data_IF_037984149111
#
_entry.id   IF_037984149111
#
_cell.length_a   1.000
_cell.length_b   1.000
_cell.length_c   1.000
_cell.angle_alpha   90.00
_cell.angle_beta   90.00
_cell.angle_gamma   90.00
#
_symmetry.space_group_name_H-M   'P 1'
#
loop_
_entity.id
_entity.type
_entity.pdbx_description
1 polymer ?
#
# COMPACT_ATOMS: atom_id res chain seq x y z
N UNK A 1 -19.69 -3.09 -2.53
CA UNK A 1 -21.42 -3.65 -3.08
C UNK A 1 -21.76 -2.25 -3.82
N UNK A 2 -20.99 -0.88 -4.10
CA UNK A 2 -21.31 0.32 -3.83
C UNK A 2 -22.52 -0.03 -6.13
N UNK A 3 -21.69 -0.89 -6.74
CA UNK A 3 -22.25 -1.23 -8.06
C UNK A 3 -22.87 -2.20 -8.07
N UNK A 4 -22.97 -3.08 -7.29
CA UNK A 4 -24.40 -3.89 -7.20
C UNK A 4 -25.63 -3.38 -7.27
N UNK A 5 -26.31 -2.49 -7.73
CA UNK A 5 -27.78 -2.00 -8.20
C UNK A 5 -27.73 -1.68 -6.91
N UNK A 6 -27.51 -1.62 -5.62
CA UNK A 6 -28.18 -1.04 -3.84
C UNK A 6 -29.05 0.16 -4.11
N UNK A 7 -29.65 0.41 -3.11
CA UNK A 7 -31.11 1.53 -2.83
C UNK A 7 -29.72 2.83 -2.54
N UNK A 8 -30.14 4.45 -3.12
CA UNK A 8 -28.89 5.20 -2.83
C UNK A 8 -29.40 5.79 -1.93
N UNK A 9 -30.18 5.46 -0.98
CA UNK A 9 -30.14 5.84 0.69
C UNK A 9 -29.12 4.74 1.24
N UNK A 10 -29.12 3.53 1.17
CA UNK A 10 -28.19 2.57 1.12
C UNK A 10 -27.23 3.06 1.01
N UNK A 11 -25.91 3.32 -0.14
CA UNK A 11 -25.13 3.79 -0.83
C UNK A 11 -24.34 4.95 0.03
N UNK A 12 -25.37 6.15 -0.02
CA UNK A 12 -24.97 6.84 1.14
C UNK A 12 -25.14 6.96 2.53
N UNK A 13 -25.51 6.24 3.34
CA UNK A 13 -25.13 5.77 4.39
C UNK A 13 -23.97 4.79 4.81
N UNK A 14 -23.42 3.99 3.87
CA UNK A 14 -22.52 2.93 3.81
C UNK A 14 -20.93 3.97 3.53
N UNK A 15 -21.32 4.68 2.60
CA UNK A 15 -20.21 6.19 1.98
C UNK A 15 -19.96 6.76 3.67
N UNK A 16 -21.01 7.18 4.28
CA UNK A 16 -20.78 8.29 5.15
C UNK A 16 -20.34 7.40 6.68
N UNK A 17 -21.03 6.39 7.08
CA UNK A 17 -20.13 5.21 8.06
C UNK A 17 -18.89 4.73 7.51
N UNK A 18 -18.25 4.61 6.80
CA UNK A 18 -16.88 3.95 6.05
C UNK A 18 -15.83 5.44 6.06
N UNK A 19 -16.41 6.29 5.44
CA UNK A 19 -15.40 7.62 5.47
C UNK A 19 -15.26 7.87 7.61
N UNK A 20 -16.39 7.61 8.26
CA UNK A 20 -16.22 7.75 9.71
C UNK A 20 -14.92 7.28 9.94
N UNK A 21 -14.71 6.24 9.89
CA UNK A 21 -13.83 5.19 10.43
C UNK A 21 -12.33 5.79 10.51
N UNK A 22 -12.29 7.22 9.11
CA UNK A 22 -10.83 7.68 9.51
C UNK A 22 -10.90 8.19 10.10
N UNK A 23 -11.71 8.83 10.66
CA UNK A 23 -11.36 10.00 11.98
C UNK A 23 -10.94 9.13 13.27
N UNK A 24 -11.07 7.84 13.83
CA UNK A 24 -10.34 7.04 15.35
C UNK A 24 -9.25 6.81 14.36
N UNK A 25 -9.16 6.64 13.85
CA UNK A 25 -7.72 5.54 12.73
C UNK A 25 -7.01 7.19 12.93
N UNK A 26 -6.79 7.77 12.68
CA UNK A 26 -6.06 9.51 12.54
C UNK A 26 -5.64 9.80 13.78
N UNK A 27 -6.66 9.81 14.65
CA UNK A 27 -6.77 9.76 16.04
C UNK A 27 -5.34 8.89 16.44
N UNK A 28 -5.24 7.82 16.62
CA UNK A 28 -3.92 6.37 16.77
C UNK A 28 -2.94 6.85 16.05
N UNK A 29 -2.72 7.23 14.81
CA UNK A 29 -1.94 7.72 14.15
C UNK A 29 -1.09 8.77 14.56
N UNK A 30 -1.67 10.03 15.19
CA UNK A 30 -0.79 11.50 15.78
C UNK A 30 -0.69 10.51 16.84
N UNK A 31 -1.35 10.15 17.98
CA UNK A 31 -1.04 9.67 19.31
C UNK A 31 -0.04 8.85 19.23
N UNK A 32 0.48 8.06 17.88
CA UNK A 32 1.55 7.20 18.15
C UNK A 32 2.68 8.40 17.24
N UNK A 33 2.76 9.36 16.86
CA UNK A 33 3.76 10.44 16.44
C UNK A 33 3.97 10.81 17.63
N UNK A 34 3.12 11.71 18.58
CA UNK A 34 2.95 12.44 19.13
C UNK A 34 3.98 11.75 20.65
N UNK A 35 4.03 10.05 20.88
CA UNK A 35 4.76 9.54 21.36
C UNK A 35 5.98 9.58 20.88
N UNK A 36 6.38 9.67 20.08
CA UNK A 36 7.50 9.75 19.49
C UNK A 36 8.58 10.97 19.07
N UNK A 37 7.70 12.07 19.23
CA UNK A 37 7.75 13.42 19.26
C UNK A 37 8.71 13.88 20.96
N UNK A 38 10.04 14.50 20.24
CA UNK A 38 10.63 15.09 21.15
C UNK A 38 11.17 13.55 21.91
N UNK A 39 11.11 12.26 21.92
CA UNK A 39 11.60 10.71 22.17
C UNK A 39 13.09 10.99 22.14
N UNK A 40 13.97 10.45 22.65
CA UNK A 40 15.06 9.18 22.07
C UNK A 40 14.90 8.26 21.56
N UNK A 41 14.34 8.08 20.66
CA UNK A 41 14.50 6.62 19.51
C UNK A 41 15.58 6.01 19.74
N UNK A 42 15.39 4.64 20.37
CA UNK A 42 16.82 3.35 20.22
C UNK A 42 16.45 2.94 18.64
N UNK A 43 17.32 2.87 17.51
CA UNK A 43 16.99 2.32 16.03
C UNK A 43 17.45 0.92 16.55
N UNK A 44 16.64 -0.47 16.58
CA UNK A 44 16.83 -1.46 16.73
C UNK A 44 15.80 -2.03 15.59
N UNK A 45 16.10 -3.10 14.99
CA UNK A 45 15.01 -3.67 14.65
C UNK A 45 13.43 -3.98 14.29
N UNK A 46 13.08 -3.84 15.82
CA UNK A 46 11.53 -3.99 16.04
C UNK A 46 11.09 -2.44 15.96
N UNK A 47 12.42 -0.87 16.06
CA UNK A 47 11.46 -0.17 15.76
C UNK A 47 11.65 0.69 14.61
N UNK A 48 12.19 -0.23 13.94
CA UNK A 48 12.53 -0.03 12.05
C UNK A 48 10.61 -0.72 11.58
N UNK A 49 10.48 -2.10 12.05
CA UNK A 49 9.42 -2.75 11.85
C UNK A 49 8.49 -1.63 12.03
N UNK A 50 8.02 -0.97 13.30
CA UNK A 50 7.21 -0.13 13.60
C UNK A 50 7.12 1.65 12.96
N UNK A 51 7.91 1.93 12.87
CA UNK A 51 8.39 2.65 11.64
C UNK A 51 7.71 2.75 10.44
N UNK A 52 8.29 1.08 9.46
CA UNK A 52 7.63 1.33 8.55
C UNK A 52 6.03 0.51 8.15
N UNK A 53 6.10 0.30 9.66
CA UNK A 53 4.24 0.14 9.59
C UNK A 53 3.48 1.58 9.33
N UNK A 54 4.36 2.23 10.28
CA UNK A 54 3.51 3.48 10.12
C UNK A 54 3.40 4.81 8.80
N UNK A 55 4.34 3.86 8.34
CA UNK A 55 4.47 4.68 6.70
C UNK A 55 3.39 4.25 5.58
N UNK A 56 3.89 2.63 5.44
CA UNK A 56 2.69 1.92 4.79
C UNK A 56 0.90 1.75 5.00
N UNK A 57 1.04 2.26 6.44
CA UNK A 57 -0.32 2.00 7.10
C UNK A 57 -1.17 3.71 6.81
N UNK A 58 -0.13 4.28 6.76
CA UNK A 58 -0.42 6.18 6.55
C UNK A 58 -1.07 5.97 4.79
N UNK A 59 -0.29 5.80 4.14
CA UNK A 59 0.05 5.60 2.47
C UNK A 59 -1.81 4.76 2.06
N UNK A 60 -1.71 3.38 3.01
CA UNK A 60 -2.86 2.75 2.79
C UNK A 60 -4.37 3.41 3.07
N UNK A 61 -4.11 4.19 4.09
CA UNK A 61 -5.37 4.65 5.20
C UNK A 61 -5.66 6.09 3.76
N UNK A 62 -4.62 6.86 3.23
CA UNK A 62 -4.82 7.49 2.47
C UNK A 62 -5.53 7.09 1.13
N UNK A 63 -4.99 6.36 0.55
CA UNK A 63 -5.46 5.50 -0.36
C UNK A 63 -7.23 5.02 -0.33
N UNK A 64 -7.38 4.35 0.62
CA UNK A 64 -8.32 4.09 1.70
C UNK A 64 -9.72 4.53 1.27
N UNK A 65 -9.26 6.25 1.86
CA UNK A 65 -10.48 7.39 1.22
C UNK A 65 -11.48 7.67 0.04
N UNK A 66 -10.70 7.03 -1.02
CA UNK A 66 -11.44 6.74 -2.20
C UNK A 66 -12.24 5.62 -2.62
N UNK A 67 -12.18 4.50 -1.86
CA UNK A 67 -13.50 3.72 -1.89
C UNK A 67 -14.72 4.07 -1.84
N UNK A 68 -14.84 4.82 -0.36
CA UNK A 68 -16.15 4.93 0.57
C UNK A 68 -16.73 6.08 -0.79
N UNK A 69 -16.27 6.92 -1.48
CA UNK A 69 -16.56 7.82 -2.36
C UNK A 69 -17.20 7.13 -3.50
N UNK A 70 -18.53 7.35 -3.84
CA UNK A 70 -19.56 6.71 -4.37
C UNK A 70 -18.61 6.78 -5.84
N UNK A 71 -18.96 7.97 -6.37
CA UNK A 71 -18.16 8.64 -7.65
C UNK A 71 -16.84 7.80 -8.03
N UNK A 72 -16.24 7.52 -6.91
CA UNK A 72 -14.20 7.78 -7.40
C UNK A 72 -14.82 5.74 -7.06
N UNK A 73 -15.52 4.97 -6.18
CA UNK A 73 -15.88 3.82 -6.63
C UNK A 73 -16.18 3.03 -7.92
N UNK A 74 -16.86 3.87 -8.23
CA UNK A 74 -17.60 3.40 -9.84
C UNK A 74 -16.19 3.40 -10.58
N UNK A 75 -15.14 4.04 -10.35
CA UNK A 75 -14.28 3.91 -11.70
C UNK A 75 -13.39 3.19 -11.17
N UNK A 76 -13.16 2.53 -9.83
CA UNK A 76 -12.19 1.96 -9.27
C UNK A 76 -12.38 0.62 -8.89
N UNK A 77 -13.50 0.44 -8.86
CA UNK A 77 -13.94 -1.09 -8.57
C UNK A 77 -13.77 -2.32 -9.13
N UNK A 78 -13.38 -3.15 -8.31
CA UNK A 78 -12.75 -4.32 -9.17
C UNK A 78 -11.56 -4.35 -10.16
N UNK A 79 -10.70 -2.91 -9.99
CA UNK A 79 -9.04 -2.40 -10.37
C UNK A 79 -8.39 -2.89 -9.47
N UNK A 80 -6.68 -3.09 -10.13
CA UNK A 80 -5.60 -3.30 -9.42
C UNK A 80 -5.61 -1.96 -7.79
N UNK A 81 -6.64 -0.69 -8.32
CA UNK A 81 -6.49 0.17 -7.34
C UNK A 81 -7.11 -0.45 -5.89
N UNK A 82 -7.68 -1.18 -5.95
CA UNK A 82 -8.19 -1.69 -4.65
C UNK A 82 -7.21 -3.22 -4.41
N UNK A 83 -6.93 -3.83 -5.22
CA UNK A 83 -5.80 -4.72 -4.72
C UNK A 83 -4.39 -3.65 -3.73
N UNK A 84 -3.99 -2.73 -4.45
CA UNK A 84 -2.78 -1.94 -3.87
C UNK A 84 -3.40 -1.37 -2.52
N UNK A 85 -4.59 -0.53 -2.58
CA UNK A 85 -4.84 -0.32 -0.89
C UNK A 85 -4.96 -1.82 -0.07
N UNK A 86 -5.42 -2.37 -0.29
CA UNK A 86 -5.93 -3.58 0.76
C UNK A 86 -4.50 -4.12 0.90
N UNK A 87 -3.24 -4.28 0.12
CA UNK A 87 -1.90 -4.88 0.42
C UNK A 87 -1.49 -4.23 1.83
N UNK A 88 -1.35 -2.34 1.34
CA UNK A 88 -1.10 -1.30 1.99
C UNK A 88 -1.02 -1.09 3.04
N UNK A 89 -3.07 -1.77 3.58
CA UNK A 89 -3.04 -1.84 5.08
C UNK A 89 -3.03 -3.08 5.83
N UNK A 90 -3.30 -4.07 4.74
CA UNK A 90 -3.02 -5.64 5.10
C UNK A 90 -1.50 -6.19 5.42
N UNK A 91 -0.86 -5.86 4.07
CA UNK A 91 0.60 -6.21 4.50
C UNK A 91 1.15 -5.50 5.34
N UNK A 92 1.49 -4.25 4.81
CA UNK A 92 2.19 -2.71 5.60
C UNK A 92 1.35 -2.46 6.82
N UNK A 93 0.30 -3.12 7.25
CA UNK A 93 -0.20 -3.04 8.64
C UNK A 93 -0.24 -4.23 9.59
N UNK A 94 -0.93 -5.26 8.68
CA UNK A 94 -0.46 -6.91 9.81
C UNK A 94 0.52 -7.32 10.16
N UNK A 95 1.60 -7.73 8.93
CA UNK A 95 2.71 -8.34 8.54
C UNK A 95 3.91 -7.24 9.45
N UNK A 96 4.04 -6.08 9.30
CA UNK A 96 4.68 -5.25 9.62
C UNK A 96 4.55 -5.25 10.92
N UNK A 97 3.44 -5.05 11.66
CA UNK A 97 3.29 -4.88 12.96
C UNK A 97 3.33 -6.45 13.06
N UNK A 98 3.22 -7.62 13.05
CA UNK A 98 3.43 -8.75 13.42
C UNK A 98 4.96 -9.28 13.95
N UNK A 99 6.00 -8.77 12.63
CA UNK A 99 7.59 -8.72 12.56
C UNK A 99 7.69 -7.72 13.53
N UNK A 100 7.67 -6.32 13.56
CA UNK A 100 7.78 -5.40 14.51
C UNK A 100 7.78 -6.18 16.08
N UNK A 101 6.25 -7.20 16.59
CA UNK A 101 6.11 -7.53 17.72
C UNK A 101 6.94 -8.68 17.69
N UNK A 102 7.56 -10.14 16.64
CA UNK A 102 8.17 -10.83 16.91
C UNK A 102 9.69 -10.62 17.36
N UNK A 103 10.41 -9.70 16.70
CA UNK A 103 11.41 -8.96 17.15
C UNK A 103 11.71 -8.17 18.48
N UNK A 104 10.36 -7.91 18.96
CA UNK A 104 10.25 -7.00 20.20
C UNK A 104 10.03 -8.26 21.37
N UNK A 105 9.52 -9.15 21.42
CA UNK A 105 8.99 -9.94 21.91
C UNK A 105 9.94 -11.95 22.28
N UNK A 106 10.67 -11.64 21.02
CA UNK A 106 11.75 -13.15 20.85
C UNK A 106 12.57 -13.01 21.91
N UNK A 107 12.96 -12.00 22.69
CA UNK A 107 14.22 -12.52 23.74
C UNK A 107 13.48 -12.82 24.70
N UNK A 108 12.19 -12.13 24.83
CA UNK A 108 11.31 -12.50 26.46
C UNK A 108 10.74 -13.99 25.79
N UNK A 109 10.35 -14.71 25.04
CA UNK A 109 9.87 -16.00 24.55
C UNK A 109 10.76 -16.97 24.65
N UNK A 110 12.00 -16.96 24.04
CA UNK A 110 13.37 -17.67 23.29
C UNK A 110 14.50 -17.63 24.40
N UNK A 111 14.58 -16.82 25.33
CA UNK A 111 15.97 -16.07 26.36
C UNK A 111 17.24 -15.81 25.11
N UNK A 112 16.81 -15.61 24.27
CA UNK A 112 18.24 -15.36 23.31
C UNK A 112 17.61 -13.96 22.90
N UNK A 113 18.69 -13.61 22.28
CA UNK A 113 18.80 -12.01 21.69
C UNK A 113 19.23 -12.63 20.26
N UNK A 114 18.11 -11.89 19.23
CA UNK A 114 18.50 -11.81 17.74
C UNK A 114 19.52 -11.21 17.22
N UNK A 115 20.43 -11.51 16.17
CA UNK A 115 21.24 -10.53 15.61
C UNK A 115 20.48 -9.48 14.67
N UNK A 116 21.34 -8.45 15.76
CA UNK A 116 20.48 -6.71 14.77
C UNK A 116 20.84 -6.94 13.52
N UNK A 117 21.83 -7.54 12.80
CA UNK A 117 22.60 -7.10 11.57
C UNK A 117 21.48 -7.97 10.71
N UNK A 118 21.38 -9.10 10.94
CA UNK A 118 20.28 -9.74 10.28
C UNK A 118 19.01 -9.11 10.36
N UNK A 119 18.80 -8.73 11.55
CA UNK A 119 17.13 -8.13 11.67
C UNK A 119 16.87 -6.63 10.49
N UNK A 120 17.97 -5.78 10.71
CA UNK A 120 17.92 -4.59 10.03
C UNK A 120 18.02 -5.07 8.25
N UNK A 121 18.83 -6.31 8.01
CA UNK A 121 18.87 -7.14 6.67
C UNK A 121 17.40 -6.85 6.30
N UNK A 122 17.17 -7.81 6.79
CA UNK A 122 15.52 -8.10 6.64
C UNK A 122 14.62 -7.31 6.50
N UNK A 123 14.47 -6.47 7.44
CA UNK A 123 13.62 -4.99 7.20
C UNK A 123 13.87 -4.18 5.73
N UNK A 124 15.01 -3.79 5.56
CA UNK A 124 15.61 -3.28 3.77
C UNK A 124 15.05 -3.86 3.12
N UNK A 125 15.37 -5.62 2.73
CA UNK A 125 14.79 -6.28 1.88
C UNK A 125 13.26 -6.68 2.06
N UNK A 126 12.99 -6.57 2.68
CA UNK A 126 11.47 -6.69 2.76
C UNK A 126 10.28 -5.20 2.43
N UNK A 127 11.04 -3.97 3.11
CA UNK A 127 10.50 -2.78 2.69
C UNK A 127 10.51 -2.34 1.15
N UNK A 128 12.09 -2.91 1.05
CA UNK A 128 11.63 -2.51 -0.14
C UNK A 128 11.26 -3.35 -1.27
N UNK A 129 11.51 -4.33 -0.97
CA UNK A 129 10.98 -5.44 -2.04
C UNK A 129 9.44 -5.04 -1.90
N UNK A 130 8.55 -4.81 -0.66
CA UNK A 130 7.09 -4.69 -0.73
C UNK A 130 6.57 -3.58 -1.05
N UNK A 131 7.73 -2.62 -0.91
CA UNK A 131 7.27 -1.11 -2.71
C UNK A 131 7.38 -1.55 -3.75
N UNK A 132 8.65 -2.18 -4.52
CA UNK A 132 8.63 -2.14 -5.67
C UNK A 132 7.43 -2.99 -6.04
N UNK A 133 6.79 -3.91 -5.62
CA UNK A 133 5.71 -4.84 -5.80
C UNK A 133 4.49 -3.82 -6.03
N UNK A 134 4.11 -3.49 -4.78
CA UNK A 134 2.97 -2.47 -4.62
C UNK A 134 2.79 -0.86 -4.98
N UNK A 135 3.61 -0.57 -5.42
CA UNK A 135 3.57 1.06 -5.59
C UNK A 135 3.10 1.23 -7.42
N UNK A 136 3.47 -0.09 -7.77
CA UNK A 136 3.05 0.78 -9.47
C UNK A 136 1.28 0.09 -9.20
N UNK A 137 0.86 -1.11 -8.84
CA UNK A 137 -0.25 -1.24 -8.37
C UNK A 137 -1.59 0.15 -8.29
N UNK A 138 -1.74 1.09 -7.83
CA UNK A 138 -2.52 2.20 -7.93
C UNK A 138 -2.73 2.70 -9.29
N UNK A 139 -1.64 3.07 -9.91
CA UNK A 139 -1.53 3.36 -11.31
C UNK A 139 -2.13 2.68 -12.74
N UNK A 140 -1.56 1.48 -12.24
CA UNK A 140 -2.43 -0.05 -13.23
C UNK A 140 -4.01 0.18 -12.79
N UNK A 141 -4.17 0.03 -11.65
CA UNK A 141 -5.64 0.60 -11.56
C UNK A 141 -6.61 2.01 -11.78
N UNK A 142 -5.67 2.98 -11.20
CA UNK A 142 -6.62 4.44 -12.80
C UNK A 142 -6.45 4.22 -13.74
N UNK A 143 -5.81 3.10 -14.56
CA UNK A 143 -5.82 3.13 -16.13
C UNK A 143 -6.93 1.62 -16.26
N UNK A 144 -7.32 1.21 -15.27
CA UNK A 144 -8.45 0.24 -15.55
C UNK A 144 -8.21 -0.61 -15.70
N UNK A 145 -6.95 -1.06 -15.18
CA UNK A 145 -6.77 -2.99 -14.99
C UNK A 145 -7.43 -3.70 -14.55
N UNK A 146 -8.26 -4.61 -14.75
CA UNK A 146 -9.11 -5.38 -13.99
C UNK A 146 -8.87 -6.11 -13.49
N UNK A 147 -9.05 -6.61 -12.00
CA UNK A 147 -8.52 -7.31 -10.92
C UNK A 147 -8.86 -8.84 -11.37
N UNK A 148 -8.08 -10.20 -10.89
CA UNK A 148 -8.23 -11.74 -10.90
C UNK A 148 -8.67 -12.20 -12.42
N UNK A 149 -7.38 -11.04 -13.62
CA UNK A 149 -7.18 -11.55 -14.62
C UNK A 149 -5.92 -12.70 -14.71
N UNK A 150 -6.34 -13.81 -15.61
CA UNK A 150 -4.99 -14.40 -15.46
C UNK A 150 -3.74 -13.90 -16.65
N UNK A 151 -4.38 -13.17 -18.02
CA UNK A 151 -4.07 -12.30 -18.79
C UNK A 151 -4.72 -11.25 -19.20
N UNK A 152 -3.54 -10.44 -19.71
CA UNK A 152 -4.41 -9.13 -20.54
C UNK A 152 -3.90 -8.92 -21.63
N UNK A 153 -4.90 -9.14 -22.68
CA UNK A 153 -4.90 -9.07 -24.10
C UNK A 153 -4.40 -7.58 -24.08
N UNK A 154 -3.14 -6.91 -24.58
CA UNK A 154 -2.56 -5.61 -25.38
C UNK A 154 -2.47 -6.18 -27.16
N UNK A 155 -3.36 -5.19 -27.94
CA UNK A 155 -3.41 -4.82 -29.04
C UNK A 155 -2.65 -4.04 -29.72
N UNK A 156 -1.60 -4.86 -30.81
CA UNK A 156 -0.38 -4.04 -30.89
C UNK A 156 -0.50 -2.71 -30.95
N UNK A 157 -1.85 -1.92 -31.50
CA UNK A 157 -2.02 -0.76 -31.41
C UNK A 157 -2.27 -0.34 -29.98
N UNK A 158 -2.32 -0.94 -29.16
CA UNK A 158 -3.03 -0.03 -27.67
C UNK A 158 -1.64 -0.55 -27.28
N UNK A 159 -0.36 -1.01 -27.88
CA UNK A 159 0.80 -1.05 -26.93
C UNK A 159 1.41 0.11 -27.25
N UNK A 160 1.54 0.79 -28.15
CA UNK A 160 1.96 1.97 -28.38
C UNK A 160 1.43 3.29 -28.11
N UNK A 161 -0.07 3.11 -27.53
CA UNK A 161 -0.62 4.25 -27.14
C UNK A 161 -0.60 3.84 -25.26
N UNK A 162 -0.18 2.80 -25.41
CA UNK A 162 -0.19 2.90 -23.00
C UNK A 162 1.17 4.34 -23.29
N UNK A 163 1.09 4.66 -22.20
CA UNK A 163 2.22 5.55 -21.74
C UNK A 163 3.19 4.68 -21.31
N UNK A 164 4.54 5.30 -21.71
CA UNK A 164 5.85 3.96 -21.47
C UNK A 164 5.81 3.40 -20.43
N UNK A 165 5.12 3.89 -19.08
CA UNK A 165 5.47 3.79 -17.87
C UNK A 165 4.14 2.12 -17.54
N UNK A 166 3.34 2.41 -18.35
CA UNK A 166 2.32 1.17 -18.30
C UNK A 166 2.39 -0.37 -18.79
N UNK A 167 3.10 0.32 -20.00
CA UNK A 167 3.48 -1.15 -21.14
C UNK A 167 4.78 -1.71 -20.53
N UNK A 168 5.66 -1.24 -19.41
CA UNK A 168 6.71 -1.86 -19.05
C UNK A 168 7.09 -1.50 -17.31
N UNK A 169 6.54 -2.40 -16.85
CA UNK A 169 7.25 -2.37 -15.37
C UNK A 169 8.61 -2.16 -14.91
N UNK A 170 9.36 -2.35 -16.18
CA UNK A 170 11.31 -1.81 -16.13
C UNK A 170 11.11 -0.16 -16.20
N UNK A 171 10.47 0.10 -16.96
CA UNK A 171 10.52 2.07 -16.59
C UNK A 171 10.42 2.63 -15.22
N UNK A 172 10.03 1.77 -14.26
CA UNK A 172 9.96 1.88 -12.89
C UNK A 172 10.70 1.58 -12.11
N UNK A 173 12.23 1.26 -12.41
CA UNK A 173 13.42 1.23 -12.28
C UNK A 173 14.23 2.26 -12.59
N UNK A 174 15.53 3.01 -11.90
CA UNK A 174 16.06 4.16 -12.22
C UNK A 174 17.42 3.95 -12.84
N UNK A 175 17.64 2.74 -13.47
CA UNK A 175 18.59 2.15 -13.95
C UNK A 175 18.31 1.96 -15.65
N UNK A 176 17.55 2.62 -16.48
CA UNK A 176 17.19 2.86 -17.54
C UNK A 176 17.28 4.25 -18.42
N UNK A 177 18.16 4.06 -19.50
CA UNK A 177 18.09 5.67 -19.87
C UNK A 177 17.34 5.83 -21.72
N UNK A 178 16.45 4.80 -21.66
CA UNK A 178 15.71 4.34 -22.70
C UNK A 178 13.75 5.15 -22.80
N UNK A 179 13.59 5.32 -21.63
CA UNK A 179 11.97 6.27 -21.62
C UNK A 179 12.63 7.72 -22.45
N UNK A 180 12.68 7.51 -23.94
CA UNK A 180 12.45 8.28 -24.73
C UNK A 180 11.42 8.11 -25.87
N UNK A 181 10.19 8.88 -26.09
CA UNK A 181 9.32 8.83 -26.67
C UNK A 181 10.12 8.90 -28.04
N UNK A 182 9.81 7.94 -29.52
CA UNK A 182 9.34 8.23 -30.63
C UNK A 182 8.72 9.26 -31.03
N UNK A 183 8.84 10.61 -31.49
CA UNK A 183 8.07 11.33 -31.89
C UNK A 183 7.84 10.94 -33.38
N UNK A 184 6.24 11.00 -33.54
CA UNK A 184 5.21 10.75 -34.33
C UNK A 184 3.92 11.42 -34.20
#
# INVERSE_FOLDING_TARGET
MFTSGMSPVLRFVTMLTTMLVAVPTGIKVFNWLQTMHGGSLVYRTHTLWALGFLVTFTLGGISGMYFPAVAMDLHLHETYFVVAHFHYVFVGGIIFGLYAGIYYWFPKATGRMMNEKVGVIHFITGFISYNLVFWPMPRLGIQGMPRRQHTYFITTDEYFALPAEAADWKCCLPLQPSCSSPAI
#
